data_IF_709764441215
#
_entry.id   IF_709764441215
#
_cell.length_a   1.000
_cell.length_b   1.000
_cell.length_c   1.000
_cell.angle_alpha   90.00
_cell.angle_beta   90.00
_cell.angle_gamma   90.00
#
_symmetry.space_group_name_H-M   'P 1'
#
loop_
_entity.id
_entity.type
_entity.pdbx_description
1 polymer ?
#
# COMPACT_ATOMS: atom_id res chain seq x y z
N UNK A 1 3.43 -0.94 -18.01
CA UNK A 1 3.71 -1.99 -17.13
C UNK A 1 5.29 -2.36 -17.07
N UNK A 2 6.26 -2.39 -15.97
CA UNK A 2 7.52 -2.72 -16.03
C UNK A 2 7.93 -3.99 -16.42
N UNK A 3 8.28 -4.63 -17.37
CA UNK A 3 9.09 -5.60 -18.15
C UNK A 3 9.61 -6.78 -17.14
N UNK A 4 9.51 -7.93 -16.94
CA UNK A 4 9.32 -8.66 -15.98
C UNK A 4 11.05 -8.65 -15.57
N UNK A 5 11.78 -8.52 -16.61
CA UNK A 5 13.42 -8.60 -16.01
C UNK A 5 14.22 -7.25 -16.52
N UNK A 6 13.08 -5.94 -17.12
CA UNK A 6 13.95 -4.83 -17.03
C UNK A 6 13.59 -3.44 -16.60
N UNK A 7 14.33 -2.58 -16.32
CA UNK A 7 14.00 -1.46 -15.81
C UNK A 7 12.93 0.04 -16.38
N UNK A 8 13.03 -0.89 -17.82
CA UNK A 8 11.92 -0.24 -18.56
C UNK A 8 10.49 -0.50 -18.70
N UNK A 9 9.98 0.50 -18.56
CA UNK A 9 8.12 0.07 -18.76
C UNK A 9 8.03 0.10 -20.05
N UNK A 10 7.19 -0.93 -20.43
CA UNK A 10 6.40 -1.62 -21.93
C UNK A 10 5.37 -0.49 -22.19
N UNK A 11 5.07 -0.30 -23.40
CA UNK A 11 3.96 0.77 -23.75
C UNK A 11 2.68 0.96 -23.00
N UNK A 12 2.54 2.24 -22.71
CA UNK A 12 1.30 2.88 -22.33
C UNK A 12 -0.18 2.01 -22.17
N UNK A 13 -0.74 1.80 -21.41
CA UNK A 13 -2.17 1.06 -21.45
C UNK A 13 -2.83 2.53 -20.68
N UNK A 14 -4.04 2.38 -22.17
CA UNK A 14 -4.44 3.68 -22.25
C UNK A 14 -6.34 3.25 -21.81
N UNK A 15 -6.54 1.90 -21.84
CA UNK A 15 -8.00 1.73 -21.45
C UNK A 15 -8.27 0.70 -20.06
N UNK A 16 -8.84 1.82 -19.22
CA UNK A 16 -8.70 1.19 -17.73
C UNK A 16 -9.11 -0.56 -17.61
N UNK A 17 -10.07 -1.04 -18.49
CA UNK A 17 -10.45 -1.83 -18.49
C UNK A 17 -9.61 -3.14 -19.43
N UNK A 18 -8.45 -2.87 -20.10
CA UNK A 18 -7.28 -3.46 -20.28
C UNK A 18 -6.53 -3.92 -18.72
N UNK A 19 -6.22 -3.29 -17.68
CA UNK A 19 -5.23 -3.08 -16.79
C UNK A 19 -5.75 -4.01 -16.09
N UNK A 20 -6.82 -4.73 -15.80
CA UNK A 20 -7.03 -5.80 -15.26
C UNK A 20 -7.19 -7.29 -15.54
N UNK A 21 -6.92 -7.09 -17.05
CA UNK A 21 -7.24 -8.63 -17.57
C UNK A 21 -5.37 -8.84 -17.81
N UNK A 22 -4.92 -7.30 -18.30
CA UNK A 22 -3.18 -7.49 -18.24
C UNK A 22 -2.75 -7.85 -16.65
N UNK A 23 -3.05 -7.22 -15.50
CA UNK A 23 -2.75 -7.82 -14.42
C UNK A 23 -3.27 -9.15 -14.40
N UNK A 24 -4.41 -10.06 -14.40
CA UNK A 24 -4.84 -11.09 -14.32
C UNK A 24 -3.60 -12.05 -15.19
N UNK A 25 -3.48 -11.82 -16.50
CA UNK A 25 -2.27 -12.27 -17.57
C UNK A 25 -0.98 -12.55 -16.72
N UNK A 26 -0.28 -11.92 -16.37
CA UNK A 26 0.44 -11.36 -15.92
C UNK A 26 1.01 -12.53 -14.43
N UNK A 27 -0.24 -12.22 -14.13
CA UNK A 27 -0.05 -13.14 -12.93
C UNK A 27 0.13 -14.47 -13.27
N UNK A 28 -0.74 -15.02 -13.78
CA UNK A 28 -1.24 -16.51 -14.31
C UNK A 28 -0.09 -16.83 -15.06
N UNK A 29 1.04 -16.09 -15.69
CA UNK A 29 1.88 -16.24 -16.56
C UNK A 29 3.26 -16.78 -16.02
N UNK A 30 3.13 -15.81 -14.90
CA UNK A 30 4.22 -15.87 -13.76
C UNK A 30 4.54 -17.20 -13.13
N UNK A 31 3.12 -17.45 -12.82
CA UNK A 31 2.70 -18.76 -11.55
C UNK A 31 2.99 -19.59 -12.24
N UNK A 32 2.51 -19.91 -13.24
CA UNK A 32 2.46 -21.00 -14.48
C UNK A 32 3.72 -21.15 -14.54
N UNK A 33 5.24 -20.31 -14.98
CA UNK A 33 6.28 -20.47 -15.27
C UNK A 33 7.16 -20.97 -13.70
N UNK A 34 6.48 -20.15 -12.72
CA UNK A 34 7.64 -20.64 -10.89
C UNK A 34 6.86 -21.89 -10.63
N UNK A 35 5.51 -22.17 -11.08
CA UNK A 35 5.32 -23.73 -10.45
C UNK A 35 4.38 -23.46 -9.30
N UNK A 36 4.33 -22.31 -8.61
CA UNK A 36 3.85 -21.55 -7.12
C UNK A 36 2.04 -21.08 -7.05
N UNK A 37 1.88 -21.33 -5.77
CA UNK A 37 0.64 -20.64 -5.65
C UNK A 37 0.77 -19.28 -5.51
N UNK A 38 1.64 -18.73 -5.27
CA UNK A 38 1.69 -17.34 -4.61
C UNK A 38 3.69 -16.54 -5.14
N UNK A 39 3.72 -15.74 -5.73
CA UNK A 39 4.58 -15.14 -5.77
C UNK A 39 5.12 -13.78 -5.12
N UNK A 40 6.34 -13.77 -4.54
CA UNK A 40 6.47 -12.73 -3.79
C UNK A 40 7.01 -11.64 -4.75
N UNK A 41 7.19 -12.25 -5.94
CA UNK A 41 7.95 -10.60 -7.15
C UNK A 41 6.48 -10.00 -7.59
N UNK A 42 6.72 -8.74 -7.31
CA UNK A 42 5.33 -7.99 -7.42
C UNK A 42 5.10 -7.63 -9.49
N UNK A 43 3.77 -7.38 -9.48
CA UNK A 43 3.66 -6.43 -10.91
C UNK A 43 3.93 -5.03 -10.41
N UNK A 44 4.89 -4.41 -11.04
CA UNK A 44 5.10 -3.21 -10.82
C UNK A 44 4.57 -2.37 -12.24
N UNK A 45 3.19 -1.51 -11.56
CA UNK A 45 2.47 -0.48 -12.45
C UNK A 45 2.59 1.02 -12.22
N UNK A 46 2.99 1.72 -13.26
CA UNK A 46 3.27 3.04 -12.61
C UNK A 46 1.51 3.45 -13.88
N UNK A 47 0.84 4.66 -12.62
CA UNK A 47 -0.24 5.27 -13.30
C UNK A 47 -0.11 6.67 -13.04
N UNK A 48 -0.32 7.39 -14.10
CA UNK A 48 -0.30 9.00 -14.58
C UNK A 48 -1.65 9.44 -14.30
N UNK A 49 -1.85 10.71 -13.83
CA UNK A 49 -3.30 11.26 -13.68
C UNK A 49 -2.96 12.76 -13.35
N UNK A 50 -4.06 13.57 -13.95
CA UNK A 50 -3.91 15.01 -12.74
C UNK A 50 -4.14 15.12 -11.75
N UNK A 51 -3.74 16.54 -11.06
CA UNK A 51 -3.85 16.14 -9.85
C UNK A 51 -3.97 15.04 -8.64
N UNK A 52 -3.30 13.98 -8.93
CA UNK A 52 -2.99 12.97 -8.35
C UNK A 52 -2.03 13.21 -7.40
N UNK A 53 -1.55 13.44 -5.86
CA UNK A 53 0.36 12.51 -5.22
C UNK A 53 0.41 11.51 -6.12
N UNK A 54 1.97 12.06 -5.68
CA UNK A 54 3.14 10.92 -6.06
C UNK A 54 2.60 9.78 -4.62
N UNK A 55 2.37 8.70 -5.16
CA UNK A 55 2.21 7.60 -4.28
C UNK A 55 2.31 6.35 -4.66
N UNK A 56 2.72 5.61 -3.85
CA UNK A 56 2.60 4.20 -3.86
C UNK A 56 1.81 3.13 -3.23
N UNK A 57 0.98 2.52 -3.54
CA UNK A 57 0.15 1.42 -3.13
C UNK A 57 0.89 -0.19 -3.37
N UNK A 58 0.73 -0.94 -2.16
CA UNK A 58 1.07 -1.81 -2.55
C UNK A 58 0.07 -2.83 -2.10
N UNK A 59 -0.92 -3.69 -3.40
CA UNK A 59 -2.01 -4.60 -3.45
C UNK A 59 -0.87 -6.14 -2.84
N UNK A 60 -1.87 -6.56 -1.86
CA UNK A 60 -1.08 -7.64 -1.30
C UNK A 60 -2.54 -9.18 -1.09
N UNK A 61 -2.19 -10.15 -1.60
CA UNK A 61 -2.88 -11.47 -1.63
C UNK A 61 -3.75 -11.25 -0.28
N UNK A 62 -5.25 -11.70 0.03
CA UNK A 62 -5.54 -11.74 0.84
C UNK A 62 -5.38 -13.47 1.68
N UNK A 63 -5.36 -12.62 2.89
CA UNK A 63 -4.82 -13.74 4.08
C UNK A 63 -5.77 -15.28 3.84
N UNK A 64 -5.64 -16.42 3.66
CA UNK A 64 -6.52 -17.65 3.59
C UNK A 64 -5.91 -18.33 4.66
N UNK A 65 -6.93 -19.60 5.16
CA UNK A 65 -6.52 -20.52 6.04
C UNK A 65 -6.45 -21.75 5.63
N UNK A 66 -6.88 -22.11 4.46
CA UNK A 66 -6.16 -23.56 3.66
C UNK A 66 -6.02 -23.21 2.47
N UNK A 67 -4.85 -24.06 1.59
CA UNK A 67 -4.52 -23.95 0.24
C UNK A 67 -5.81 -24.41 -0.21
N UNK A 68 -6.40 -24.01 -1.49
CA UNK A 68 -7.09 -24.08 -2.22
C UNK A 68 -6.51 -25.41 -3.44
N UNK A 69 -7.55 -26.33 -3.69
CA UNK A 69 -7.53 -27.22 -4.46
C UNK A 69 -6.52 -27.43 -5.24
N UNK A 70 -5.06 -28.07 -5.33
CA UNK A 70 -3.89 -27.88 -6.22
C UNK A 70 -3.06 -27.53 -5.86
N UNK A 71 -2.97 -26.75 -4.77
CA UNK A 71 -2.38 -25.43 -4.16
C UNK A 71 -1.35 -26.54 -3.11
N UNK A 72 -0.11 -26.05 -2.79
CA UNK A 72 0.74 -26.60 -1.35
C UNK A 72 -0.04 -26.56 -0.10
N UNK A 73 0.05 -27.48 0.84
CA UNK A 73 -0.10 -26.58 2.09
C UNK A 73 0.40 -25.62 3.14
N UNK A 74 1.42 -25.45 2.62
CA UNK A 74 2.21 -24.19 3.17
C UNK A 74 1.54 -22.80 2.46
N UNK A 75 0.76 -23.12 1.07
CA UNK A 75 0.44 -21.78 0.74
C UNK A 75 -0.03 -20.52 2.03
N UNK A 76 -0.75 -21.15 2.82
CA UNK A 76 -1.01 -19.85 3.94
C UNK A 76 -0.05 -19.00 4.45
N UNK A 77 0.75 -19.94 4.80
CA UNK A 77 2.16 -19.31 5.76
C UNK A 77 2.84 -18.79 4.97
N UNK A 78 3.25 -18.88 3.75
CA UNK A 78 3.54 -18.33 2.43
C UNK A 78 3.12 -17.02 2.26
N UNK A 79 1.57 -17.06 2.07
CA UNK A 79 1.21 -15.53 2.27
C UNK A 79 0.82 -14.58 3.63
N UNK A 80 1.28 -15.29 4.57
CA UNK A 80 1.33 -14.63 5.76
C UNK A 80 2.68 -13.68 5.74
N UNK A 81 3.54 -15.12 5.72
CA UNK A 81 5.27 -14.25 5.87
C UNK A 81 5.23 -13.18 4.57
N UNK A 82 5.19 -13.01 3.44
CA UNK A 82 5.15 -12.06 2.65
C UNK A 82 4.26 -11.14 2.70
N UNK A 83 2.73 -11.12 3.27
CA UNK A 83 2.32 -9.87 3.83
C UNK A 83 3.10 -8.78 5.01
N UNK A 84 3.89 -9.74 5.75
CA UNK A 84 4.00 -9.26 6.95
C UNK A 84 5.57 -8.82 6.50
N UNK A 85 6.09 -9.18 5.71
CA UNK A 85 7.95 -8.53 5.20
C UNK A 85 7.07 -7.30 4.42
N UNK A 86 6.33 -7.19 3.59
CA UNK A 86 5.74 -6.37 2.69
C UNK A 86 5.19 -5.03 4.18
N UNK A 87 4.48 -5.40 5.00
CA UNK A 87 3.81 -4.89 6.24
C UNK A 87 5.25 -4.30 7.43
N UNK A 88 6.03 -5.05 7.47
CA UNK A 88 7.07 -4.38 8.43
C UNK A 88 7.72 -3.28 8.35
N UNK A 89 8.19 -2.77 7.50
CA UNK A 89 8.74 -1.18 7.31
C UNK A 89 8.20 -0.53 8.04
N UNK A 90 8.56 0.28 8.88
CA UNK A 90 7.74 1.57 10.03
C UNK A 90 7.20 3.00 8.84
N UNK A 91 7.72 2.67 7.68
CA UNK A 91 7.09 4.35 6.98
C UNK A 91 6.14 3.75 6.29
N UNK A 92 5.36 2.82 6.05
CA UNK A 92 4.42 2.36 5.49
C UNK A 92 3.40 2.21 6.03
N UNK A 93 2.44 3.20 5.00
CA UNK A 93 0.43 3.32 6.04
C UNK A 93 -0.48 2.07 5.73
N UNK A 94 -0.73 0.97 6.82
CA UNK A 94 -1.19 -0.14 6.92
C UNK A 94 -2.26 -0.08 6.77
N UNK A 95 -3.65 -0.28 5.82
CA UNK A 95 -4.91 -0.02 5.32
C UNK A 95 -5.33 -1.46 5.77
N UNK A 96 -5.90 -2.07 7.10
CA UNK A 96 -6.05 -3.18 7.38
C UNK A 96 -7.89 -3.43 6.68
N UNK A 97 -8.49 -4.05 6.12
CA UNK A 97 -9.72 -4.24 5.34
C UNK A 97 -10.32 -5.31 6.48
N UNK A 98 -11.36 -5.13 6.18
CA UNK A 98 -12.32 -6.16 7.00
C UNK A 98 -13.59 -6.02 6.55
N UNK A 99 -14.59 -7.34 6.32
CA UNK A 99 -16.20 -6.91 5.72
C UNK A 99 -16.93 -7.01 6.72
N UNK A 100 -17.76 -5.79 7.09
CA UNK A 100 -18.66 -5.97 8.30
C UNK A 100 -19.62 -6.88 9.11
N UNK A 101 -19.24 -7.68 8.04
CA UNK A 101 -20.25 -9.30 8.77
C UNK A 101 -19.40 -9.83 9.71
N UNK A 102 -17.95 -9.66 9.68
CA UNK A 102 -16.93 -10.10 10.45
C UNK A 102 -16.92 -9.23 12.57
N UNK A 103 -17.34 -10.48 12.89
CA UNK A 103 -17.22 -9.71 14.52
C UNK A 103 -16.07 -9.69 14.96
N UNK A 104 -15.63 -8.17 15.32
CA UNK A 104 -14.08 -7.87 16.10
C UNK A 104 -13.74 -9.62 16.94
N UNK A 105 -14.69 -10.16 17.65
CA UNK A 105 -14.20 -11.07 18.27
C UNK A 105 -13.55 -12.05 17.21
N UNK A 106 -14.00 -12.01 16.35
CA UNK A 106 -14.04 -13.63 15.39
C UNK A 106 -12.55 -12.42 14.38
N UNK A 107 -12.03 -12.07 14.34
CA UNK A 107 -11.00 -11.37 13.05
C UNK A 107 -9.73 -11.77 13.80
N UNK A 108 -9.59 -13.01 12.68
CA UNK A 108 -8.64 -13.91 12.64
C UNK A 108 -7.08 -13.29 12.71
N UNK A 109 -6.84 -11.86 12.08
CA UNK A 109 -6.06 -10.95 11.58
C UNK A 109 -5.58 -9.80 12.18
N UNK A 110 -6.62 -9.89 12.68
CA UNK A 110 -6.39 -8.97 14.49
C UNK A 110 -4.78 -8.97 15.02
N UNK A 111 -4.86 -10.08 15.31
CA UNK A 111 -3.61 -10.32 16.19
C UNK A 111 -2.10 -10.50 15.63
N UNK A 112 -2.40 -10.76 13.85
CA UNK A 112 -1.30 -10.34 13.17
C UNK A 112 -0.63 -8.71 12.95
N UNK A 113 -2.15 -8.18 12.54
CA UNK A 113 -1.48 -6.53 11.77
C UNK A 113 -1.13 -6.03 13.80
N UNK A 114 -1.30 -7.07 15.36
CA UNK A 114 -0.66 -6.11 16.00
C UNK A 114 0.60 -6.58 16.86
N UNK A 115 0.65 -7.88 15.94
CA UNK A 115 2.77 -8.39 15.52
C UNK A 115 3.80 -7.28 14.88
N UNK A 116 2.17 -6.75 14.18
CA UNK A 116 3.37 -5.68 13.39
C UNK A 116 3.31 -3.74 13.63
N UNK A 117 2.32 -3.68 14.10
CA UNK A 117 1.73 -2.59 14.70
C UNK A 117 1.15 -2.45 15.93
N UNK A 118 1.69 -3.06 17.35
CA UNK A 118 0.78 -2.80 18.35
C UNK A 118 0.03 -1.73 18.92
N UNK A 119 0.27 -0.62 18.93
CA UNK A 119 -0.42 0.39 18.63
C UNK A 119 -1.32 1.24 17.73
N UNK A 120 -0.98 0.54 16.97
CA UNK A 120 -2.16 0.51 15.55
C UNK A 120 -1.42 2.55 14.98
N UNK A 121 -0.53 2.46 15.24
CA UNK A 121 0.09 3.84 14.94
C UNK A 121 0.06 4.55 13.35
N UNK A 122 0.09 3.80 12.77
CA UNK A 122 -0.04 3.70 11.06
C UNK A 122 -0.47 2.88 10.57
N UNK A 123 -1.48 2.07 11.13
CA UNK A 123 -2.95 0.95 10.79
C UNK A 123 -3.64 2.04 10.56
N UNK A 124 -4.43 1.87 9.59
CA UNK A 124 -5.88 2.63 9.19
C UNK A 124 -6.87 0.76 9.47
N UNK A 125 -7.90 1.30 9.95
CA UNK A 125 -8.56 -0.23 10.15
C UNK A 125 -9.82 0.11 9.09
N UNK A 126 -10.35 -0.24 8.17
CA UNK A 126 -11.28 -0.64 7.46
C UNK A 126 -12.14 -1.68 7.42
N UNK A 127 -13.51 -1.17 7.89
CA UNK A 127 -14.45 -1.40 7.65
C UNK A 127 -15.68 -1.33 6.39
N UNK A 128 -15.44 -2.67 5.33
CA UNK A 128 -16.04 -2.66 4.44
C UNK A 128 -17.40 -3.29 4.34
N UNK A 129 -18.13 -2.98 3.40
CA UNK A 129 -19.11 -3.56 3.26
C UNK A 129 -20.49 -3.34 3.87
N UNK A 130 -20.48 -2.22 4.68
CA UNK A 130 -20.95 -1.52 6.28
C UNK A 130 -22.71 -1.81 5.76
N UNK A 131 -22.96 -0.95 4.83
CA UNK A 131 -24.00 -1.01 4.47
C UNK A 131 -25.02 -2.69 4.42
N UNK A 132 -24.23 -3.62 4.28
CA UNK A 132 -24.65 -5.14 4.41
C UNK A 132 -25.48 -5.43 5.79
N UNK A 133 -24.42 -4.34 7.13
CA UNK A 133 -24.66 -4.98 8.57
C UNK A 133 -26.02 -3.61 8.67
N UNK A 134 -26.27 -2.70 8.53
CA UNK A 134 -27.07 -2.01 8.73
C UNK A 134 -28.43 -2.24 8.93
N UNK A 135 -29.23 -3.05 8.88
CA UNK A 135 -30.34 -3.81 8.73
C UNK A 135 -30.43 -4.90 9.96
N UNK A 136 -28.78 -4.72 10.91
CA UNK A 136 -29.23 -5.75 11.83
C UNK A 136 -29.28 -5.18 13.28
N UNK A 137 -29.00 -3.58 13.04
CA UNK A 137 -29.04 -2.55 14.03
C UNK A 137 -30.55 -2.09 14.61
N UNK A 138 -30.98 -2.27 15.58
CA UNK A 138 -32.37 -1.89 16.11
C UNK A 138 -32.39 -0.36 16.85
N UNK A 139 -31.10 -0.67 17.83
CA UNK A 139 -30.89 0.57 19.00
C UNK A 139 -29.90 0.94 18.80
N UNK A 140 -29.68 2.20 19.10
CA UNK A 140 -28.49 3.48 19.20
C UNK A 140 -27.36 2.51 19.84
N UNK A 141 -27.53 1.85 21.36
CA UNK A 141 -26.58 1.47 21.84
C UNK A 141 -25.85 -0.32 21.17
N UNK A 142 -26.39 -0.61 20.06
CA UNK A 142 -26.22 -1.83 19.45
C UNK A 142 -24.55 -1.19 18.16
N UNK A 143 -25.32 0.07 17.65
CA UNK A 143 -24.72 0.66 16.74
C UNK A 143 -23.63 1.17 17.54
N UNK A 144 -23.53 2.09 18.21
CA UNK A 144 -22.53 2.93 18.93
C UNK A 144 -21.06 1.84 19.62
N UNK A 145 -21.82 0.43 20.20
CA UNK A 145 -21.17 -0.10 20.70
C UNK A 145 -20.45 -1.27 19.27
N UNK A 146 -20.85 -1.51 18.48
CA UNK A 146 -19.98 -2.09 17.32
C UNK A 146 -18.90 -0.72 16.98
N UNK A 147 -19.50 0.10 16.49
CA UNK A 147 -18.58 1.78 16.45
C UNK A 147 -17.41 1.82 16.79
N UNK A 148 -17.68 1.63 18.75
CA UNK A 148 -16.68 1.97 19.06
C UNK A 148 -15.34 0.68 19.07
N UNK A 149 -15.71 -0.50 18.50
CA UNK A 149 -15.00 -1.59 18.80
C UNK A 149 -14.30 -1.69 19.86
N UNK A 150 -14.64 -1.27 20.72
CA UNK A 150 -14.64 -1.04 22.39
C UNK A 150 -13.73 -2.43 22.69
N UNK A 151 -12.76 -2.77 23.32
CA UNK A 151 -12.16 -3.85 23.84
C UNK A 151 -11.38 -5.08 23.07
N UNK A 152 -11.09 -4.31 21.59
CA UNK A 152 -10.41 -4.96 20.57
C UNK A 152 -9.64 -3.80 20.25
N UNK A 153 -10.03 -2.64 19.43
CA UNK A 153 -8.98 -1.63 19.08
C UNK A 153 -8.27 -0.97 20.07
N UNK A 154 -8.56 -0.70 21.22
CA UNK A 154 -7.88 -0.03 22.19
C UNK A 154 -8.45 1.57 22.18
N UNK A 155 -8.84 2.10 23.34
CA UNK A 155 -9.55 3.70 23.15
C UNK A 155 -8.86 4.50 22.28
N UNK A 156 -8.20 4.57 21.43
CA UNK A 156 -7.33 5.51 20.61
C UNK A 156 -7.57 5.21 19.43
N UNK A 157 -7.93 3.65 19.12
CA UNK A 157 -7.82 3.54 17.61
C UNK A 157 -9.77 3.66 17.54
N UNK A 158 -9.68 4.49 15.89
CA UNK A 158 -11.36 4.19 15.39
C UNK A 158 -11.10 4.15 13.87
N UNK A 159 -12.13 2.67 13.58
CA UNK A 159 -12.23 1.62 12.19
C UNK A 159 -12.87 2.65 11.80
N UNK A 160 -13.04 3.23 10.35
CA UNK A 160 -13.75 3.77 9.15
C UNK A 160 -14.57 2.67 8.45
N UNK A 161 -15.91 3.23 8.50
CA UNK A 161 -16.78 2.28 8.36
C UNK A 161 -17.40 2.43 6.98
N UNK A 162 -16.98 2.03 5.96
CA UNK A 162 -17.18 2.30 4.45
C UNK A 162 -17.99 1.35 3.88
N UNK A 163 -19.10 1.86 2.93
CA UNK A 163 -19.59 1.00 2.08
C UNK A 163 -19.34 1.95 0.18
N UNK A 164 -19.39 0.38 -1.00
CA UNK A 164 -19.16 1.02 -2.10
C UNK A 164 -20.63 1.05 -2.83
N UNK A 165 -20.83 1.28 -4.15
CA UNK A 165 -21.80 1.20 -5.06
C UNK A 165 -21.66 -0.24 -5.65
N UNK A 166 -23.20 -1.01 -5.42
CA UNK A 166 -23.11 -2.62 -5.21
C UNK A 166 -22.76 -2.65 -7.03
N UNK A 167 -23.77 -1.68 -8.13
CA UNK A 167 -23.47 -2.33 -9.13
C UNK A 167 -22.38 -1.45 -10.03
N UNK A 168 -21.78 -2.59 -11.00
CA UNK A 168 -20.45 -2.71 -11.61
C UNK A 168 -20.91 -2.21 -12.85
N UNK A 169 -22.09 -0.92 -13.42
CA UNK A 169 -21.70 -0.67 -14.77
C UNK A 169 -20.79 0.21 -14.89
N UNK A 170 -20.30 -0.33 -16.13
CA UNK A 170 -19.34 1.14 -16.90
C UNK A 170 -19.73 2.58 -16.55
N UNK A 171 -19.61 3.16 -15.19
CA UNK A 171 -19.73 4.66 -15.78
C UNK A 171 -18.97 5.18 -15.53
N UNK A 172 -19.24 6.84 -16.00
CA UNK A 172 -18.10 7.52 -16.08
C UNK A 172 -17.67 7.90 -14.31
N UNK A 173 -16.03 8.10 -14.75
CA UNK A 173 -15.38 8.11 -13.16
C UNK A 173 -16.13 9.08 -11.73
N UNK A 174 -16.73 10.35 -12.31
CA UNK A 174 -17.27 11.34 -11.95
C UNK A 174 -19.22 11.13 -11.37
N UNK A 175 -19.92 10.23 -12.55
CA UNK A 175 -21.17 9.60 -12.06
C UNK A 175 -20.88 8.14 -10.76
N UNK A 176 -19.45 7.84 -10.99
CA UNK A 176 -18.73 6.64 -9.84
C UNK A 176 -18.84 7.43 -8.38
N UNK A 177 -18.24 8.46 -8.93
CA UNK A 177 -18.18 9.71 -7.26
C UNK A 177 -19.12 9.87 -6.69
N UNK A 178 -19.96 10.71 -7.17
CA UNK A 178 -21.59 10.93 -6.70
C UNK A 178 -22.61 9.65 -6.52
N UNK A 179 -22.19 8.11 -6.77
CA UNK A 179 -23.06 7.49 -6.49
C UNK A 179 -22.13 7.05 -5.02
N UNK A 180 -20.53 6.55 -5.41
CA UNK A 180 -19.73 6.73 -3.25
C UNK A 180 -20.41 7.59 -2.35
N UNK A 181 -20.78 9.53 -3.05
CA UNK A 181 -21.27 10.19 -2.26
C UNK A 181 -22.56 10.05 -1.69
N UNK A 182 -23.58 9.15 -2.48
CA UNK A 182 -25.08 8.76 -2.16
C UNK A 182 -25.01 7.64 -1.66
N UNK A 183 -23.64 6.46 -1.69
CA UNK A 183 -23.99 5.34 -0.69
C UNK A 183 -23.74 6.07 0.90
N UNK A 184 -22.45 6.70 1.34
CA UNK A 184 -21.76 7.37 2.21
C UNK A 184 -23.59 8.05 3.11
N UNK A 185 -24.08 9.05 1.93
CA UNK A 185 -25.64 9.49 2.62
C UNK A 185 -26.33 8.72 2.68
N UNK A 186 -26.63 7.55 2.21
CA UNK A 186 -27.62 6.71 2.58
C UNK A 186 -27.44 5.74 3.80
N UNK A 187 -26.25 5.41 3.88
CA UNK A 187 -25.82 4.90 5.04
C UNK A 187 -25.68 5.77 6.67
N UNK A 188 -25.89 7.39 6.33
CA UNK A 188 -25.95 7.71 7.69
C UNK A 188 -27.44 8.18 7.50
N UNK A 189 -27.72 8.27 6.54
CA UNK A 189 -29.34 8.65 6.51
C UNK A 189 -29.83 7.25 7.79
N UNK A 190 -29.58 5.86 7.15
CA UNK A 190 -30.36 4.73 7.84
C UNK A 190 -29.85 4.90 9.35
N UNK A 191 -28.90 5.27 9.55
CA UNK A 191 -28.05 5.52 10.84
C UNK A 191 -29.33 5.65 11.93
N UNK A 192 -29.74 7.68 11.29
CA UNK A 192 -30.24 8.55 11.86
C UNK A 192 -31.78 7.86 11.58
N UNK A 193 -32.58 7.65 11.01
CA UNK A 193 -34.24 7.49 10.46
C UNK A 193 -34.63 6.09 10.78
N UNK A 194 -33.96 4.58 10.51
CA UNK A 194 -34.06 3.10 10.81
C UNK A 194 -33.52 3.12 11.64
N UNK A 195 -32.78 3.42 12.49
CA UNK A 195 -32.12 2.91 14.00
C UNK A 195 -32.69 3.33 15.57
N UNK A 196 -33.55 2.62 16.25
CA UNK A 196 -34.49 3.80 17.34
C UNK A 196 -33.35 4.40 17.90
N UNK A 197 -33.36 5.73 18.09
CA UNK A 197 -32.12 6.61 18.88
C UNK A 197 -30.99 6.92 18.28
N UNK A 198 -31.48 6.38 16.81
CA UNK A 198 -29.63 7.21 16.11
C UNK A 198 -28.56 6.36 16.66
N UNK A 199 -27.26 7.02 15.70
CA UNK A 199 -26.23 6.78 17.10
C UNK A 199 -25.53 8.17 17.45
N UNK A 200 -24.51 7.86 17.79
CA UNK A 200 -23.38 9.08 18.55
C UNK A 200 -22.89 10.03 17.18
N UNK A 201 -23.97 10.88 16.99
CA UNK A 201 -23.35 11.51 15.66
C UNK A 201 -21.67 12.15 15.91
N UNK A 202 -21.64 12.96 17.17
CA UNK A 202 -20.29 13.71 17.45
C UNK A 202 -19.53 12.72 17.41
N UNK A 203 -19.40 11.60 18.03
CA UNK A 203 -17.94 10.38 17.92
C UNK A 203 -17.77 10.26 16.68
N UNK A 204 -18.72 9.29 15.60
CA UNK A 204 -18.80 8.53 15.29
C UNK A 204 -18.76 8.95 13.59
N UNK A 205 -19.52 10.15 13.37
CA UNK A 205 -19.60 10.78 12.10
C UNK A 205 -18.55 10.81 11.21
N UNK A 206 -17.49 11.33 12.07
CA UNK A 206 -16.36 11.56 10.93
C UNK A 206 -15.46 10.28 10.48
N UNK A 207 -15.76 9.03 10.94
CA UNK A 207 -15.43 7.53 10.56
C UNK A 207 -16.48 6.72 9.63
N UNK A 208 -17.35 7.31 9.16
CA UNK A 208 -18.48 6.42 8.69
C UNK A 208 -18.81 7.57 6.87
N UNK A 209 -18.39 6.58 6.06
CA UNK A 209 -18.20 6.89 4.76
C UNK A 209 -16.97 7.18 4.27
N UNK A 210 -16.84 6.79 2.81
CA UNK A 210 -15.52 6.77 1.83
C UNK A 210 -14.91 8.14 1.94
N UNK A 211 -15.98 9.33 1.36
CA UNK A 211 -15.59 10.61 1.94
C UNK A 211 -14.82 11.08 2.69
N UNK A 212 -15.07 10.30 4.28
CA UNK A 212 -13.88 10.61 5.47
C UNK A 212 -13.07 9.54 5.49
N UNK A 213 -13.01 8.50 4.72
CA UNK A 213 -11.43 7.86 4.72
C UNK A 213 -10.75 8.63 4.14
N UNK A 214 -11.22 8.67 2.68
CA UNK A 214 -10.66 9.37 1.74
C UNK A 214 -9.94 11.10 2.60
N UNK A 215 -10.23 12.27 3.18
CA UNK A 215 -10.16 13.36 3.58
C UNK A 215 -9.18 13.01 4.71
N UNK A 216 -9.27 11.92 5.44
CA UNK A 216 -7.88 11.52 6.93
C UNK A 216 -7.18 10.83 5.41
N UNK A 217 -6.71 9.86 4.86
CA UNK A 217 -5.87 10.02 4.18
C UNK A 217 -4.74 10.49 3.27
N UNK A 218 -5.51 11.05 3.01
CA UNK A 218 -4.89 12.32 2.01
C UNK A 218 -4.50 13.31 2.77
N UNK A 219 -5.32 13.81 4.46
CA UNK A 219 -4.30 14.75 5.47
C UNK A 219 -3.21 13.83 6.15
N UNK A 220 -3.28 12.42 6.39
CA UNK A 220 -2.21 11.75 6.76
C UNK A 220 -0.97 11.86 5.84
N UNK A 221 -1.46 11.35 4.36
CA UNK A 221 -0.45 11.35 3.08
C UNK A 221 0.22 12.76 3.12
N UNK A 222 -0.08 13.78 3.10
CA UNK A 222 0.55 15.22 3.31
C UNK A 222 1.34 15.54 4.52
N UNK A 223 0.43 14.98 5.68
CA UNK A 223 1.56 15.11 6.77
C UNK A 223 2.92 14.13 6.87
N UNK A 224 2.64 12.74 6.34
CA UNK A 224 4.04 11.84 6.49
C UNK A 224 4.84 12.67 5.35
N UNK A 225 4.41 13.13 4.66
CA UNK A 225 5.14 13.89 3.45
C UNK A 225 5.78 15.35 3.87
N UNK A 226 5.30 16.27 4.84
CA UNK A 226 5.86 17.11 5.56
C UNK A 226 6.85 16.41 6.55
N UNK A 227 6.74 15.45 6.92
CA UNK A 227 7.62 15.12 8.58
C UNK A 227 9.07 13.96 7.37
N UNK A 228 8.71 13.83 6.33
CA UNK A 228 9.73 12.96 5.62
C UNK A 228 10.87 14.04 5.07
N UNK A 229 10.26 15.14 4.56
CA UNK A 229 11.19 16.33 3.90
C UNK A 229 11.96 16.24 4.32
N UNK A 230 12.74 16.79 5.64
CA UNK A 230 14.04 16.72 6.10
C UNK A 230 14.96 15.96 6.14
N UNK A 231 14.77 14.67 6.16
CA UNK A 231 15.35 13.47 6.14
C UNK A 231 15.83 12.91 4.65
N UNK A 232 14.59 12.78 3.98
CA UNK A 232 15.17 13.11 2.66
C UNK A 232 15.92 13.73 2.03
N UNK A 233 15.74 15.27 2.16
CA UNK A 233 16.82 16.38 1.71
C UNK A 233 18.31 16.18 2.31
N UNK A 234 18.53 15.50 3.55
CA UNK A 234 19.53 15.88 4.09
C UNK A 234 20.57 14.66 3.30
N UNK A 235 19.38 12.96 3.01
CA UNK A 235 20.23 12.00 2.31
C UNK A 235 20.35 12.23 0.64
N UNK A 236 19.65 13.37 0.31
CA UNK A 236 19.79 13.87 -1.44
C UNK A 236 21.30 14.81 -1.09
N UNK A 237 21.40 15.56 -0.17
CA UNK A 237 22.63 16.22 -0.33
C UNK A 237 24.00 15.51 -0.05
N UNK A 238 23.72 14.41 1.13
CA UNK A 238 24.75 13.47 1.01
C UNK A 238 25.41 13.11 -0.19
N UNK A 239 24.17 12.20 -0.90
CA UNK A 239 24.57 11.48 -2.65
C UNK A 239 24.83 12.70 -3.13
N UNK A 240 24.92 14.05 -3.22
CA UNK A 240 25.50 14.73 -4.40
C UNK A 240 26.55 14.97 -3.61
N UNK A 241 26.93 14.91 -2.36
CA UNK A 241 27.89 15.32 -1.92
C UNK A 241 29.28 13.92 -2.55
N UNK A 242 29.07 12.75 -2.34
CA UNK A 242 29.64 11.77 -2.79
C UNK A 242 30.02 11.79 -4.33
N UNK A 243 28.84 11.53 -4.96
CA UNK A 243 28.81 11.63 -6.61
C UNK A 243 29.27 12.91 -6.94
N UNK A 244 29.18 14.22 -6.75
CA UNK A 244 30.53 15.31 -6.80
C UNK A 244 31.92 15.16 -6.57
N UNK A 245 32.25 14.32 -5.03
CA UNK A 245 33.89 13.88 -4.90
C UNK A 245 34.59 12.50 -5.76
N UNK A 246 33.22 12.01 -6.13
CA UNK A 246 33.43 10.84 -7.11
C UNK A 246 33.82 11.31 -9.03
N UNK A 247 33.03 12.49 -9.07
CA UNK A 247 33.08 13.14 -10.54
C UNK A 247 34.67 13.81 -10.42
N UNK A 248 35.17 14.21 -9.29
CA UNK A 248 36.31 15.36 -8.97
C UNK A 248 37.12 14.45 -9.13
N UNK A 249 37.44 13.23 -8.54
CA UNK A 249 38.91 12.02 -9.09
C UNK A 249 38.74 11.43 -10.26
N UNK A 250 37.58 11.15 -10.50
CA UNK A 250 37.61 10.46 -12.28
C UNK A 250 37.95 11.99 -13.25
N UNK A 251 37.59 13.15 -13.10
CA UNK A 251 38.02 13.58 -13.59
C UNK A 251 39.28 14.33 -13.59
N UNK A 252 39.82 13.95 -12.56
CA UNK A 252 41.47 14.10 -12.62
C UNK A 252 41.64 13.17 -12.82
N UNK A 253 41.25 12.03 -12.80
CA UNK A 253 42.25 10.73 -13.38
C UNK A 253 42.34 11.07 -14.88
N UNK A 254 41.31 11.75 -15.14
CA UNK A 254 41.17 11.80 -16.96
C UNK A 254 41.98 13.13 -17.88
N UNK A 255 41.80 13.71 -17.16
CA UNK A 255 43.22 15.07 -17.29
C UNK A 255 44.64 14.61 -16.89
N UNK A 256 44.63 13.47 -15.57
CA UNK A 256 46.15 12.94 -15.82
C UNK A 256 46.44 11.66 -16.58
N UNK A 257 45.27 10.89 -17.52
CA UNK A 257 45.67 10.48 -18.66
C UNK A 257 46.06 11.32 -19.66
N UNK A 258 45.67 12.10 -20.16
CA UNK A 258 45.79 13.57 -21.42
C UNK A 258 47.13 13.47 -21.20
N UNK A 259 48.14 13.49 -20.21
CA UNK A 259 49.38 13.74 -19.76
C UNK A 259 50.02 12.20 -20.12
N UNK A 260 51.18 12.22 -20.99
CA UNK A 260 51.56 10.68 -21.69
C UNK A 260 52.66 10.21 -20.55
N UNK A 261 53.16 11.55 -19.62
CA UNK A 261 54.36 10.91 -19.04
C UNK A 261 54.06 10.93 -17.69
N UNK A 262 52.53 10.69 -17.25
CA UNK A 262 51.64 10.30 -16.17
C UNK A 262 50.92 9.37 -16.01
N UNK A 263 51.12 9.12 -18.15
CA UNK A 263 50.60 7.21 -17.96
C UNK A 263 51.67 6.75 -18.65
N UNK A 264 52.54 6.71 -18.40
CA UNK A 264 54.01 6.01 -18.47
C UNK A 264 54.24 5.72 -17.18
N UNK A 265 54.56 6.98 -16.23
CA UNK A 265 54.48 6.59 -14.46
C UNK A 265 53.77 5.50 -14.26
N UNK A 266 52.19 5.62 -14.62
CA UNK A 266 50.87 4.68 -13.87
C UNK A 266 51.42 3.03 -14.70
N UNK A 267 51.83 3.22 -15.77
CA UNK A 267 52.15 1.40 -16.16
C UNK A 267 53.39 1.43 -15.52
N UNK A 268 54.16 1.78 -15.46
CA UNK A 268 55.53 1.40 -14.59
C UNK A 268 54.87 0.93 -13.45
N UNK A 269 54.13 1.33 -12.78
CA UNK A 269 53.44 1.19 -11.31
C UNK A 269 52.68 0.07 -11.14
N UNK A 270 51.83 0.32 -12.32
CA UNK A 270 51.56 -1.44 -12.40
C UNK A 270 52.06 -2.36 -12.34
N UNK A 271 52.95 -2.42 -13.57
CA UNK A 271 53.53 -3.41 -13.84
C UNK A 271 54.55 -4.35 -12.86
N UNK A 272 55.13 -2.98 -12.13
CA UNK A 272 55.98 -3.18 -10.92
C UNK A 272 55.24 -4.02 -10.03
N UNK A 273 53.57 -3.33 -9.52
CA UNK A 273 53.15 -3.86 -8.63
C UNK A 273 52.23 -5.81 -9.05
N UNK A 274 52.23 -5.95 -10.17
CA UNK A 274 52.24 -7.10 -10.49
C UNK A 274 53.50 -7.96 -10.42
N UNK A 275 54.93 -7.74 -10.63
CA UNK A 275 56.01 -8.11 -10.18
C UNK A 275 55.86 -8.36 -8.93
N UNK A 276 55.65 -7.75 -7.62
CA UNK A 276 55.59 -7.93 -6.62
C UNK A 276 54.38 -9.03 -5.94
N UNK A 277 53.45 -9.12 -7.10
CA UNK A 277 52.61 -10.39 -6.10
C UNK A 277 52.89 -11.54 -7.14
N UNK A 278 54.00 -11.95 -7.67
CA UNK A 278 54.53 -13.37 -8.63
C UNK A 278 55.74 -13.65 -7.22
#
# INVERSE_FOLDING_TARGET
MQEEDSEDYGNPIVLSSEIADTIKSRTDALLKKTRTAVSSKPIVMRAEYAHCPNLTIIDTPGFVLKAKKGEPESTPEEILSMVKSLASPPHRILVFLQQSSVEWCSSLWLDTIREIDPTFRRTLIVVSKFDNRLKEFTERWEVDRYLSASGYLGENTHPFFVALPKERTAVSNDEFRRQISQVDSDVVRHLKENVKGGYDEEKYKSHIGFGCLRDYLEAELQKRYKEAAPATLALLEQRCSEVTAQLNIMDSKLQATSDVAHLRRSSMLFASSICNHV
#
